data_IF_067286579463
#
_entry.id   IF_067286579463
#
_cell.length_a   1.000
_cell.length_b   1.000
_cell.length_c   1.000
_cell.angle_alpha   90.00
_cell.angle_beta   90.00
_cell.angle_gamma   90.00
#
_symmetry.space_group_name_H-M   'P 1'
#
loop_
_entity.id
_entity.type
_entity.pdbx_description
1 polymer ?
#
# COMPACT_ATOMS: atom_id res chain seq x y z
N UNK A 1 -17.42 -4.42 -12.46
CA UNK A 1 -16.64 -3.60 -11.85
C UNK A 1 -15.40 -3.96 -11.70
N UNK A 2 -14.06 -3.96 -11.76
CA UNK A 2 -12.92 -4.71 -11.31
C UNK A 2 -12.65 -5.26 -9.69
N UNK A 3 -13.82 -5.10 -8.80
CA UNK A 3 -13.95 -5.33 -7.80
C UNK A 3 -15.25 -6.17 -7.21
N UNK A 4 -16.23 -6.37 -8.25
CA UNK A 4 -17.23 -6.93 -8.29
C UNK A 4 -17.78 -7.98 -7.21
N UNK A 5 -16.49 -8.72 -7.52
CA UNK A 5 -15.96 -10.49 -6.93
C UNK A 5 -16.36 -10.24 -5.16
N UNK A 6 -15.62 -9.28 -5.13
CA UNK A 6 -15.39 -8.67 -3.60
C UNK A 6 -16.08 -8.00 -2.84
N UNK A 7 -16.97 -7.07 -3.65
CA UNK A 7 -18.11 -6.38 -3.48
C UNK A 7 -19.90 -7.13 -3.02
N UNK A 8 -19.65 -8.68 -3.74
CA UNK A 8 -20.34 -9.02 -4.18
C UNK A 8 -20.22 -10.30 -2.42
N UNK A 9 -19.31 -10.79 -2.12
CA UNK A 9 -18.95 -11.23 -0.76
C UNK A 9 -19.06 -10.68 0.41
N UNK A 10 -18.55 -8.98 0.04
CA UNK A 10 -19.19 -8.06 1.15
C UNK A 10 -20.72 -7.46 1.45
N UNK A 11 -21.24 -7.89 0.66
CA UNK A 11 -23.12 -8.16 0.22
C UNK A 11 -23.59 -9.38 1.44
N UNK A 12 -22.94 -10.35 0.90
CA UNK A 12 -23.23 -11.81 1.33
C UNK A 12 -22.80 -11.60 3.06
N UNK A 13 -21.51 -11.44 3.31
CA UNK A 13 -21.20 -11.34 4.70
C UNK A 13 -22.07 -10.05 5.56
N UNK A 14 -22.31 -9.46 4.66
CA UNK A 14 -24.00 -8.00 5.41
C UNK A 14 -24.85 -8.26 5.56
N UNK A 15 -25.59 -9.78 4.62
CA UNK A 15 -26.54 -10.36 4.80
C UNK A 15 -26.32 -11.57 6.01
N UNK A 16 -25.53 -11.93 6.35
CA UNK A 16 -25.12 -12.78 7.47
C UNK A 16 -24.81 -14.13 7.12
N UNK A 17 -24.36 -14.65 5.69
CA UNK A 17 -24.59 -15.93 4.64
C UNK A 17 -22.79 -16.43 5.86
N UNK A 18 -23.69 -17.60 6.22
CA UNK A 18 -22.93 -18.30 6.90
C UNK A 18 -21.27 -19.08 6.34
N UNK A 19 -21.74 -19.40 4.87
CA UNK A 19 -20.55 -20.20 4.08
C UNK A 19 -19.56 -18.81 4.15
N UNK A 20 -19.95 -17.49 3.53
CA UNK A 20 -19.31 -16.07 3.07
C UNK A 20 -18.58 -16.13 4.62
N UNK A 21 -19.15 -16.39 5.91
CA UNK A 21 -18.63 -15.90 6.75
C UNK A 21 -17.59 -16.72 7.26
N UNK A 22 -17.58 -17.83 7.52
CA UNK A 22 -16.57 -18.92 7.75
C UNK A 22 -15.82 -19.20 6.31
N UNK A 23 -15.62 -18.44 5.41
CA UNK A 23 -14.44 -17.87 4.52
C UNK A 23 -13.64 -16.96 4.45
N UNK A 24 -14.47 -15.79 5.08
CA UNK A 24 -13.48 -14.87 5.31
C UNK A 24 -12.82 -14.78 6.85
N UNK A 25 -13.54 -15.53 7.94
CA UNK A 25 -12.67 -16.58 8.90
C UNK A 25 -11.40 -16.52 9.06
N UNK A 26 -11.83 -18.06 8.11
CA UNK A 26 -10.69 -18.91 7.64
C UNK A 26 -8.96 -18.14 7.24
N UNK A 27 -9.85 -17.20 6.23
CA UNK A 27 -9.08 -16.15 5.53
C UNK A 27 -8.02 -15.37 6.25
N UNK A 28 -9.04 -14.93 7.58
CA UNK A 28 -8.53 -13.88 8.54
C UNK A 28 -7.76 -14.23 9.59
N UNK A 29 -7.81 -15.70 9.64
CA UNK A 29 -6.84 -16.33 10.45
C UNK A 29 -5.75 -17.09 9.82
N UNK A 30 -6.00 -17.31 8.81
CA UNK A 30 -4.09 -17.14 8.20
C UNK A 30 -3.86 -16.06 7.75
N UNK A 31 -4.13 -14.95 7.67
CA UNK A 31 -3.96 -13.64 7.55
C UNK A 31 -2.76 -13.66 8.85
N UNK A 32 -3.81 -13.01 9.64
CA UNK A 32 -3.40 -13.44 11.25
C UNK A 32 -2.16 -13.79 11.79
N UNK A 33 -1.76 -15.46 11.35
CA UNK A 33 -0.76 -15.86 11.38
C UNK A 33 0.43 -15.16 11.18
N UNK A 34 0.36 -15.09 9.61
CA UNK A 34 1.15 -14.28 8.46
C UNK A 34 1.72 -12.68 8.97
N UNK A 35 0.71 -12.14 9.38
CA UNK A 35 0.70 -10.86 10.13
C UNK A 35 1.47 -11.15 11.31
N UNK A 36 1.24 -11.82 12.25
CA UNK A 36 2.44 -12.16 13.44
C UNK A 36 3.32 -12.45 13.29
N UNK A 37 4.07 -13.22 12.08
CA UNK A 37 5.45 -13.66 11.91
C UNK A 37 5.80 -12.31 11.31
N UNK A 38 4.98 -11.58 10.41
CA UNK A 38 6.08 -10.32 10.13
C UNK A 38 6.10 -9.32 11.39
N UNK A 39 5.62 -8.92 11.80
CA UNK A 39 5.84 -8.16 13.11
C UNK A 39 6.77 -8.88 14.00
N UNK A 40 6.72 -9.94 14.16
CA UNK A 40 7.66 -10.28 15.37
C UNK A 40 9.25 -10.44 14.39
N UNK A 41 9.19 -10.62 13.11
CA UNK A 41 10.51 -10.52 12.40
C UNK A 41 10.84 -9.09 11.63
N UNK A 42 10.50 -8.67 11.47
CA UNK A 42 10.47 -7.20 11.03
C UNK A 42 10.05 -6.00 11.67
N UNK A 43 9.39 -6.11 12.26
CA UNK A 43 9.11 -4.85 14.01
C UNK A 43 8.11 -3.97 13.09
N UNK A 44 7.05 -4.57 12.56
CA UNK A 44 6.14 -3.53 11.36
C UNK A 44 4.71 -3.45 12.73
N UNK A 45 4.77 -2.13 12.83
CA UNK A 45 3.18 -1.45 13.68
C UNK A 45 2.10 -1.55 13.28
N UNK A 46 2.09 -1.18 11.97
CA UNK A 46 1.17 -1.18 10.86
C UNK A 46 1.03 -1.52 9.53
N UNK A 47 -0.36 -2.12 9.62
CA UNK A 47 -0.51 -3.08 8.32
C UNK A 47 -1.96 -2.36 7.98
N UNK A 48 -1.30 -2.07 6.46
CA UNK A 48 -2.40 -1.39 5.74
C UNK A 48 -3.00 -2.35 4.31
N UNK A 49 -4.42 -2.68 4.38
CA UNK A 49 -5.01 -3.12 3.49
C UNK A 49 -5.25 -2.37 2.09
N UNK A 50 -4.76 -2.92 1.16
CA UNK A 50 -5.07 -2.36 -0.31
C UNK A 50 -6.49 -2.53 -0.62
N UNK A 51 -7.19 -1.71 -1.52
CA UNK A 51 -8.65 -1.35 -2.12
C UNK A 51 -9.11 -2.02 -1.51
N UNK A 52 -9.25 -3.19 -2.34
CA UNK A 52 -10.16 -4.82 -2.80
C UNK A 52 -10.16 -5.62 -1.00
N UNK A 53 -9.36 -5.43 -0.31
CA UNK A 53 -8.85 -6.22 1.06
C UNK A 53 -9.77 -5.19 2.23
N UNK A 54 -9.72 -4.19 1.61
CA UNK A 54 -10.23 -3.03 2.47
C UNK A 54 -11.37 -3.22 2.76
N UNK A 55 -12.27 -3.32 1.50
CA UNK A 55 -13.46 -3.13 2.13
C UNK A 55 -13.83 -4.62 2.91
N UNK A 56 -13.40 -5.26 3.23
CA UNK A 56 -13.41 -6.91 3.91
C UNK A 56 -12.80 -6.53 5.29
N UNK A 57 -12.09 -5.62 5.33
CA UNK A 57 -11.76 -5.09 6.58
C UNK A 57 -12.57 -5.46 8.12
N UNK A 58 -13.80 -5.18 7.87
CA UNK A 58 -14.68 -5.18 9.12
C UNK A 58 -15.11 -6.72 9.61
N UNK A 59 -14.70 -7.60 8.84
CA UNK A 59 -15.13 -9.41 9.15
C UNK A 59 -13.70 -9.75 9.17
N UNK A 60 -12.18 -8.98 8.83
CA UNK A 60 -10.77 -10.03 8.79
C UNK A 60 -10.43 -9.14 10.15
N UNK A 61 -11.14 -8.00 10.47
CA UNK A 61 -10.38 -7.73 12.14
C UNK A 61 -10.12 -8.20 12.85
N UNK A 62 -11.63 -9.28 13.94
CA UNK A 62 -11.35 -9.71 14.75
C UNK A 62 -10.38 -11.11 14.64
N UNK A 63 -10.51 -12.13 13.08
CA UNK A 63 -9.47 -13.10 13.19
C UNK A 63 -8.12 -12.93 13.38
N UNK A 64 -7.87 -12.11 12.59
CA UNK A 64 -6.77 -11.21 12.39
C UNK A 64 -6.31 -10.73 14.00
N UNK A 65 -6.76 -10.45 14.76
CA UNK A 65 -6.95 -9.47 16.16
C UNK A 65 -6.35 -10.54 16.85
N UNK A 66 -7.12 -11.95 16.81
CA UNK A 66 -7.03 -13.31 17.56
C UNK A 66 -5.94 -13.51 17.38
N UNK A 67 -5.14 -13.90 16.25
CA UNK A 67 -3.70 -14.56 15.99
C UNK A 67 -2.83 -13.91 16.68
N UNK A 68 -3.17 -12.25 16.10
CA UNK A 68 -1.68 -11.43 16.44
C UNK A 68 -1.64 -11.23 18.44
N UNK A 69 -2.92 -11.51 18.54
CA UNK A 69 -2.73 -11.26 20.24
C UNK A 69 -2.08 -12.67 21.06
N UNK A 70 -2.44 -13.37 20.12
CA UNK A 70 -1.78 -15.20 20.36
C UNK A 70 -0.39 -14.96 20.03
N UNK A 71 0.17 -14.71 19.43
CA UNK A 71 1.19 -14.49 18.67
C UNK A 71 2.54 -13.87 18.72
N UNK A 72 2.42 -12.31 18.44
CA UNK A 72 3.09 -11.24 18.40
C UNK A 72 3.58 -11.04 19.83
N UNK A 73 5.49 -11.23 20.41
CA UNK A 73 5.53 -11.06 21.33
C UNK A 73 5.73 -9.78 21.91
N UNK A 74 5.23 -9.90 23.39
CA UNK A 74 5.20 -8.32 23.98
C UNK A 74 3.99 -7.89 23.29
N UNK A 75 2.88 -8.54 22.45
CA UNK A 75 1.80 -7.42 21.88
C UNK A 75 1.36 -6.14 22.25
N UNK A 76 0.98 -6.17 24.04
CA UNK A 76 0.30 -5.30 24.26
C UNK A 76 0.84 -4.12 24.57
N UNK A 77 2.56 -3.75 24.16
CA UNK A 77 3.22 -2.94 24.21
C UNK A 77 3.47 -3.05 22.60
N UNK A 78 3.24 -3.03 21.86
CA UNK A 78 3.46 -2.86 20.47
C UNK A 78 2.83 -2.04 19.76
N UNK A 79 1.28 -1.84 20.43
CA UNK A 79 0.54 -0.77 19.34
C UNK A 79 0.24 -1.19 17.83
N UNK A 80 -0.28 -2.45 17.49
CA UNK A 80 -0.42 -2.90 16.14
C UNK A 80 -1.83 -2.03 15.58
N UNK A 81 -1.61 -1.63 14.57
CA UNK A 81 -2.40 -0.83 14.22
C UNK A 81 -2.76 -1.70 12.31
N UNK A 82 -4.25 -2.15 12.43
CA UNK A 82 -4.64 -2.59 10.47
C UNK A 82 -5.57 -1.48 10.29
N UNK A 83 -5.23 -0.85 9.27
CA UNK A 83 -5.91 -0.17 8.50
C UNK A 83 -6.40 -0.31 7.01
N UNK A 84 -7.87 -0.12 6.70
CA UNK A 84 -7.41 0.48 5.40
C UNK A 84 -6.86 1.27 4.33
N UNK A 85 -6.25 0.77 3.62
CA UNK A 85 -6.01 2.17 2.70
C UNK A 85 -6.88 3.42 2.16
N UNK A 86 -6.18 4.09 2.63
CA UNK A 86 -7.35 5.60 1.93
C UNK A 86 -7.58 5.35 0.56
N UNK A 87 -8.71 5.57 0.04
CA UNK A 87 -9.32 5.39 -1.24
C UNK A 87 -8.68 6.99 -1.80
N UNK A 88 -7.35 6.64 -3.16
CA UNK A 88 -7.21 7.42 -3.70
C UNK A 88 -7.44 6.91 -5.57
N UNK A 89 -7.34 7.73 -6.08
CA UNK A 89 -7.67 7.91 -7.23
C UNK A 89 -5.69 7.12 -7.79
N UNK A 90 -6.06 6.10 -8.42
CA UNK A 90 -5.34 4.81 -9.70
C UNK A 90 -3.93 5.48 -8.30
N UNK A 91 -3.76 4.11 -7.02
CA UNK A 91 -3.03 3.98 -6.14
C UNK A 91 -1.73 3.77 -6.75
N UNK A 92 -1.90 2.33 -7.59
CA UNK A 92 -0.83 1.40 -8.54
C UNK A 92 -0.08 2.64 -9.46
N UNK A 93 -1.26 3.25 -10.17
CA UNK A 93 -0.61 4.67 -10.89
C UNK A 93 0.52 5.47 -10.20
N UNK A 94 -0.66 6.11 -9.08
CA UNK A 94 0.34 7.04 -8.22
C UNK A 94 1.89 6.39 -8.01
N UNK A 95 1.76 4.85 -7.43
CA UNK A 95 2.86 4.52 -7.15
C UNK A 95 4.19 3.83 -8.05
N UNK A 96 3.77 3.43 -8.93
CA UNK A 96 4.63 3.86 -10.35
C UNK A 96 4.91 4.86 -11.26
N UNK A 97 4.26 6.13 -10.75
CA UNK A 97 4.63 7.68 -11.16
C UNK A 97 5.67 8.07 -10.18
N UNK A 98 5.66 7.78 -8.34
CA UNK A 98 6.29 7.87 -7.45
C UNK A 98 7.84 7.57 -7.94
N UNK A 99 7.78 6.45 -8.09
CA UNK A 99 8.92 5.33 -8.66
C UNK A 99 9.98 6.02 -9.21
N UNK A 100 9.28 6.55 -10.47
CA UNK A 100 10.22 7.13 -11.49
C UNK A 100 10.25 8.72 -10.50
N UNK A 101 10.00 9.44 -9.99
CA UNK A 101 10.15 10.46 -9.50
C UNK A 101 11.56 10.52 -8.45
N UNK A 102 11.15 8.88 -7.73
CA UNK A 102 12.02 8.75 -6.86
C UNK A 102 13.85 8.73 -6.99
N UNK A 103 13.88 8.19 -8.04
CA UNK A 103 15.19 8.49 -7.99
C UNK A 103 15.88 10.04 -8.44
N UNK A 104 14.95 10.79 -9.10
CA UNK A 104 15.10 12.52 -9.43
C UNK A 104 15.09 13.23 -7.85
N UNK A 105 14.58 12.56 -7.14
CA UNK A 105 14.29 12.97 -5.33
C UNK A 105 15.68 12.95 -4.74
N UNK A 106 16.35 11.55 -4.69
CA UNK A 106 17.34 10.98 -4.28
C UNK A 106 18.17 11.34 -4.33
N UNK A 107 18.57 12.01 -5.74
CA UNK A 107 19.71 12.97 -6.53
C UNK A 107 19.20 13.93 -7.01
N UNK A 108 18.90 15.10 -6.92
CA UNK A 108 18.52 16.33 -7.45
C UNK A 108 19.49 16.81 -8.07
N UNK A 109 20.94 16.77 -7.38
CA UNK A 109 21.97 17.67 -8.22
C UNK A 109 22.26 17.27 -9.73
N UNK A 110 22.30 16.24 -9.33
CA UNK A 110 22.95 15.25 -10.98
C UNK A 110 21.64 15.83 -12.43
N UNK A 111 20.52 15.96 -11.73
CA UNK A 111 19.91 16.93 -13.01
C UNK A 111 19.92 18.68 -13.20
N UNK A 112 20.05 19.11 -12.19
CA UNK A 112 20.40 20.53 -12.09
C UNK A 112 21.47 20.94 -13.10
N UNK A 113 22.78 20.39 -13.28
CA UNK A 113 24.21 20.89 -14.19
C UNK A 113 23.76 20.16 -15.10
N UNK A 114 22.80 18.79 -15.77
CA UNK A 114 22.21 19.10 -16.94
C UNK A 114 21.20 20.12 -18.20
N UNK A 115 20.65 21.11 -17.17
CA UNK A 115 20.15 21.92 -17.95
C UNK A 115 20.95 23.13 -18.55
N UNK A 116 22.35 23.29 -17.77
CA UNK A 116 23.13 24.31 -17.93
C UNK A 116 24.02 24.39 -19.59
N UNK A 117 23.63 23.18 -20.17
CA UNK A 117 24.69 22.97 -21.23
C UNK A 117 23.70 22.72 -22.73
N UNK A 118 22.85 23.92 -22.99
CA UNK A 118 22.23 24.07 -24.28
C UNK A 118 23.34 25.23 -24.89
N UNK A 119 24.45 25.41 -25.61
CA UNK A 119 25.25 25.81 -26.22
C UNK A 119 24.09 26.93 -27.04
N UNK A 120 24.41 28.01 -26.66
CA UNK A 120 23.50 29.04 -27.41
C UNK A 120 23.76 29.07 -28.81
N UNK A 121 22.85 29.45 -30.22
CA UNK A 121 22.95 29.14 -31.53
C UNK A 121 24.30 30.94 -31.86
N UNK A 122 25.48 29.87 -31.79
CA UNK A 122 26.08 31.12 -32.81
C UNK A 122 25.89 31.80 -33.31
N UNK A 123 25.83 33.23 -33.06
CA UNK A 123 26.08 34.59 -34.05
C UNK A 123 26.94 34.25 -34.80
N UNK A 124 27.08 33.79 -36.18
CA UNK A 124 27.78 34.16 -36.86
C UNK A 124 27.45 35.55 -37.31
N UNK A 125 28.96 35.64 -37.75
CA UNK A 125 29.44 36.16 -38.67
C UNK A 125 28.95 38.11 -39.03
N UNK A 126 28.64 39.15 -38.29
CA UNK A 126 28.90 40.58 -38.13
C UNK A 126 30.13 41.09 -38.65
N UNK A 127 29.99 41.23 -40.00
CA UNK A 127 31.05 41.50 -41.21
C UNK A 127 30.95 43.04 -41.45
N UNK A 128 32.38 44.44 -40.58
CA UNK A 128 32.07 45.54 -41.26
C UNK A 128 33.14 45.59 -39.88
N UNK A 129 34.45 46.75 -40.18
CA UNK A 129 35.42 46.89 -41.34
C UNK A 129 36.63 46.54 -41.29
#
# INVERSE_FOLDING_TARGET
>A
APDAPVDALAALLSDGDERATAAVEAAGEALGIAIAIAVNLLDIPRIVFGTSLGVLLPWLTPPITQEVRARVLGHARRGIVLEACPITVLPACTGGALEVLNTTIAQPAAWIDRHETTPAPNSAQRKTD
#
